data_IF_155998138215
#
_entry.id   IF_155998138215
#
_cell.length_a   1.000
_cell.length_b   1.000
_cell.length_c   1.000
_cell.angle_alpha   90.00
_cell.angle_beta   90.00
_cell.angle_gamma   90.00
#
_symmetry.space_group_name_H-M   'P 1'
#
loop_
_entity.id
_entity.type
_entity.pdbx_description
1 polymer ?
#
# COMPACT_ATOMS: atom_id res chain seq x y z
N UNK A 1 -18.53 30.03 -9.31
CA UNK A 1 -17.16 29.19 -9.62
C UNK A 1 -16.03 30.59 -9.37
N UNK A 2 -15.58 31.11 -8.55
CA UNK A 2 -14.48 31.96 -8.31
C UNK A 2 -13.46 31.57 -7.14
N UNK A 3 -12.34 31.95 -7.71
CA UNK A 3 -10.89 31.93 -6.63
C UNK A 3 -10.44 30.37 -6.45
N UNK A 4 -9.73 30.21 -7.78
CA UNK A 4 -8.43 29.18 -7.35
C UNK A 4 -7.27 30.25 -7.01
N UNK A 5 -6.78 29.86 -5.77
CA UNK A 5 -5.70 30.65 -5.41
C UNK A 5 -4.22 29.83 -5.63
N UNK A 6 -3.33 29.35 -6.39
CA UNK A 6 -2.36 28.95 -6.44
C UNK A 6 -1.43 30.37 -6.65
N UNK A 7 -0.51 30.11 -5.57
CA UNK A 7 1.13 30.31 -5.63
C UNK A 7 1.79 29.28 -5.05
N UNK A 8 2.42 28.93 -6.37
CA UNK A 8 3.36 27.32 -6.35
C UNK A 8 2.55 25.98 -5.75
N UNK A 9 3.51 25.10 -7.15
CA UNK A 9 2.51 23.96 -7.45
C UNK A 9 2.08 22.82 -6.62
N UNK A 10 2.51 22.81 -5.38
CA UNK A 10 2.00 21.53 -4.63
C UNK A 10 1.68 22.17 -3.26
N UNK A 11 0.84 22.63 -3.00
CA UNK A 11 0.02 23.51 -1.69
C UNK A 11 -1.24 23.06 -1.49
N UNK A 12 -1.92 23.18 -0.17
CA UNK A 12 -2.79 23.01 0.27
C UNK A 12 -4.08 23.68 -0.90
N UNK A 13 -5.25 23.27 -0.86
CA UNK A 13 -6.07 23.94 -1.42
C UNK A 13 -7.79 23.53 -0.48
N UNK A 14 -8.60 25.01 -0.64
CA UNK A 14 -10.05 24.38 -0.31
C UNK A 14 -11.12 24.90 -1.22
N UNK A 15 -11.46 24.09 -1.83
CA UNK A 15 -13.07 24.49 -2.48
C UNK A 15 -14.40 24.91 -1.72
N UNK A 16 -14.62 26.24 -1.59
CA UNK A 16 -15.77 26.52 -1.35
C UNK A 16 -17.10 26.58 -2.44
N UNK A 17 -18.34 26.34 -1.81
CA UNK A 17 -19.28 26.31 -3.04
C UNK A 17 -19.81 27.76 -3.10
N UNK A 18 -21.02 28.08 -3.23
CA UNK A 18 -21.01 29.95 -3.80
C UNK A 18 -21.80 30.24 -2.61
N UNK A 19 -22.60 29.38 -2.03
CA UNK A 19 -23.14 29.52 -0.36
C UNK A 19 -22.19 29.65 0.98
N UNK A 20 -20.69 29.95 0.76
CA UNK A 20 -19.32 30.09 1.32
C UNK A 20 -19.13 28.64 2.06
N UNK A 21 -20.08 27.26 2.33
CA UNK A 21 -19.76 26.34 2.43
C UNK A 21 -18.28 25.57 2.27
N UNK A 22 -17.14 25.04 2.95
CA UNK A 22 -16.36 24.13 2.39
C UNK A 22 -16.52 22.75 1.71
N UNK A 23 -15.87 22.86 0.22
CA UNK A 23 -17.00 21.35 -0.16
C UNK A 23 -15.73 20.19 -0.36
N UNK A 24 -14.59 20.75 -0.23
CA UNK A 24 -13.18 20.04 -0.20
C UNK A 24 -12.21 20.70 -0.32
N UNK A 25 -11.14 19.96 1.05
CA UNK A 25 -9.59 20.28 1.29
C UNK A 25 -8.78 19.50 0.51
N UNK A 26 -7.87 19.71 -0.20
CA UNK A 26 -6.57 19.25 -0.12
C UNK A 26 -5.27 19.40 0.56
N UNK A 27 -4.63 18.33 1.40
CA UNK A 27 -3.73 19.02 2.28
C UNK A 27 -2.31 17.93 2.33
N UNK A 28 -0.91 18.20 1.64
CA UNK A 28 -0.34 17.30 1.81
C UNK A 28 0.07 16.68 2.78
N UNK A 29 -0.19 15.24 2.63
CA UNK A 29 -0.37 14.14 3.63
C UNK A 29 1.04 14.39 4.32
N UNK A 30 1.31 13.89 5.56
CA UNK A 30 2.85 13.83 6.29
C UNK A 30 3.62 12.79 5.24
N UNK A 31 4.79 12.86 5.51
CA UNK A 31 5.76 12.31 4.50
C UNK A 31 6.21 10.98 5.13
N UNK A 32 5.78 10.98 6.66
CA UNK A 32 6.11 9.89 7.38
C UNK A 32 5.67 8.74 7.05
N UNK A 33 6.05 7.45 6.71
CA UNK A 33 5.61 6.29 6.43
C UNK A 33 5.57 5.41 7.84
N UNK A 34 4.58 3.85 8.08
CA UNK A 34 3.37 4.01 7.05
C UNK A 34 2.23 4.93 7.17
N UNK A 35 1.49 5.32 6.36
CA UNK A 35 0.42 6.25 6.34
C UNK A 35 -0.67 5.74 5.78
N UNK A 36 -0.66 5.05 4.53
CA UNK A 36 -1.63 3.99 4.00
C UNK A 36 -2.16 3.17 5.35
N UNK A 37 -3.53 3.29 6.02
CA UNK A 37 -4.29 2.47 7.16
C UNK A 37 -3.80 2.77 8.37
N UNK A 38 -2.48 2.20 8.60
CA UNK A 38 -1.57 2.22 9.43
C UNK A 38 -0.98 3.83 9.86
N UNK A 39 -1.06 3.98 11.24
CA UNK A 39 -0.09 4.87 11.74
C UNK A 39 0.83 4.52 13.05
N UNK A 40 1.47 5.27 13.47
CA UNK A 40 2.24 4.99 14.82
C UNK A 40 1.34 4.37 15.75
N UNK A 41 0.38 5.49 16.09
CA UNK A 41 -0.80 4.89 17.13
C UNK A 41 -1.37 3.19 16.68
N UNK A 42 -1.54 3.40 15.78
CA UNK A 42 -2.63 1.99 14.93
C UNK A 42 -1.24 1.00 15.32
N UNK A 43 -0.32 1.13 15.09
CA UNK A 43 0.94 0.13 15.36
C UNK A 43 1.19 -0.73 16.96
N UNK A 44 1.09 0.88 18.19
CA UNK A 44 1.49 0.86 18.90
C UNK A 44 0.29 -0.07 19.75
N UNK A 45 -0.75 0.10 18.99
CA UNK A 45 -2.21 -0.43 19.81
C UNK A 45 -2.39 -2.01 19.54
N UNK A 46 -1.86 -2.54 18.03
CA UNK A 46 -1.63 -3.85 17.62
C UNK A 46 -0.48 -4.47 18.73
N UNK A 47 0.95 -3.88 18.58
CA UNK A 47 1.36 -4.25 19.22
C UNK A 47 1.00 -4.94 20.31
N UNK A 48 0.48 -3.60 21.48
CA UNK A 48 -0.32 -3.95 23.03
C UNK A 48 -1.00 -5.11 22.84
N UNK A 49 -1.83 -5.43 21.82
CA UNK A 49 -3.21 -5.79 22.07
C UNK A 49 -2.59 -7.83 21.78
N UNK A 50 -1.17 -7.67 20.88
CA UNK A 50 -0.56 -9.48 20.65
C UNK A 50 0.09 -9.57 22.19
N UNK A 51 0.54 -8.50 22.81
CA UNK A 51 1.13 -8.92 24.14
C UNK A 51 0.54 -8.91 25.27
N UNK A 52 -1.53 -8.64 25.24
CA UNK A 52 -1.89 -8.57 25.95
C UNK A 52 -3.60 -9.79 26.08
N UNK A 53 -3.27 -10.36 24.92
CA UNK A 53 -4.94 -10.66 24.59
C UNK A 53 -4.44 -12.17 23.65
N UNK A 54 -4.78 -13.76 24.12
CA UNK A 54 -4.70 -14.55 23.61
C UNK A 54 -5.14 -14.85 22.10
N UNK A 55 -6.38 -14.60 22.16
CA UNK A 55 -6.37 -14.28 20.48
C UNK A 55 -5.83 -13.42 19.59
N UNK A 56 -5.72 -12.46 19.67
CA UNK A 56 -4.47 -11.45 19.08
C UNK A 56 -3.18 -12.19 18.98
N UNK A 57 -2.72 -12.82 20.02
CA UNK A 57 -1.90 -13.86 19.92
C UNK A 57 -1.58 -15.08 18.60
N UNK A 58 -2.95 -15.49 18.61
CA UNK A 58 -3.42 -16.73 17.61
C UNK A 58 -3.45 -16.33 16.29
N UNK A 59 -4.18 -15.15 16.54
CA UNK A 59 -4.27 -14.25 15.01
C UNK A 59 -2.41 -14.33 14.10
N UNK A 60 -1.74 -13.39 15.32
CA UNK A 60 -0.62 -13.12 14.61
C UNK A 60 0.09 -14.21 14.22
N UNK A 61 -0.25 -15.44 15.14
CA UNK A 61 0.87 -16.79 14.90
C UNK A 61 0.14 -16.90 13.47
N UNK A 62 -0.94 -16.99 12.93
CA UNK A 62 -2.04 -17.23 11.71
C UNK A 62 -1.42 -16.87 10.80
N UNK A 63 -1.26 -15.28 11.13
CA UNK A 63 -0.21 -14.64 10.00
C UNK A 63 1.27 -14.94 9.33
N UNK A 64 2.17 -15.10 10.88
CA UNK A 64 3.14 -15.44 10.45
C UNK A 64 3.37 -16.81 10.02
N UNK A 65 2.10 -17.62 10.23
CA UNK A 65 2.37 -19.12 9.49
C UNK A 65 1.78 -18.92 7.88
N UNK A 66 1.10 -18.15 7.50
CA UNK A 66 0.39 -17.44 6.31
C UNK A 66 1.56 -17.82 5.38
N UNK A 67 2.06 -16.84 5.40
CA UNK A 67 3.61 -15.84 4.56
C UNK A 67 4.36 -17.44 4.16
N UNK A 68 4.63 -18.01 5.09
CA UNK A 68 5.38 -19.30 5.24
C UNK A 68 4.59 -20.12 4.29
N UNK A 69 3.77 -20.61 4.32
CA UNK A 69 2.53 -21.52 3.67
C UNK A 69 1.88 -21.33 2.22
N UNK A 70 2.31 -19.79 1.98
CA UNK A 70 1.53 -19.46 0.72
C UNK A 70 2.07 -20.03 -0.20
N UNK A 71 1.23 -20.70 -1.39
CA UNK A 71 1.54 -21.22 -2.24
C UNK A 71 0.77 -20.35 -3.37
N UNK A 72 1.60 -19.89 -4.41
CA UNK A 72 1.21 -19.05 -5.89
C UNK A 72 0.03 -19.73 -6.50
N UNK A 73 -1.25 -19.55 -6.65
CA UNK A 73 -2.24 -20.31 -7.61
C UNK A 73 -2.59 -19.38 -8.12
N UNK A 74 -1.45 -19.31 -9.66
CA UNK A 74 -1.72 -18.42 -11.13
C UNK A 74 -1.42 -16.92 -10.40
N UNK A 75 -0.84 -16.26 -11.10
CA UNK A 75 -0.58 -14.92 -12.08
C UNK A 75 -0.94 -13.63 -11.22
N UNK A 76 -1.72 -13.66 -10.34
CA UNK A 76 -2.36 -12.47 -9.33
C UNK A 76 -1.94 -12.20 -7.72
N UNK A 77 -1.24 -13.35 -7.09
CA UNK A 77 -1.44 -13.27 -5.80
C UNK A 77 -0.55 -13.49 -4.82
N UNK A 78 0.49 -13.14 -5.17
CA UNK A 78 1.61 -12.49 -4.54
C UNK A 78 1.39 -11.15 -3.84
N UNK A 79 0.39 -10.36 -4.07
CA UNK A 79 0.08 -9.50 -3.13
C UNK A 79 -0.50 -9.26 -2.10
N UNK A 80 -0.78 -10.63 -1.60
CA UNK A 80 -1.74 -10.82 -0.04
C UNK A 80 -0.74 -11.02 0.39
N UNK A 81 0.36 -11.99 0.55
CA UNK A 81 1.98 -12.41 0.98
C UNK A 81 2.61 -10.61 1.04
N UNK A 82 3.13 -10.14 0.26
CA UNK A 82 3.48 -8.91 0.12
C UNK A 82 2.75 -8.02 1.51
N UNK A 83 1.84 -7.75 1.21
CA UNK A 83 0.90 -7.20 2.42
C UNK A 83 1.48 -7.38 3.90
N UNK A 84 0.80 -9.15 3.75
CA UNK A 84 1.09 -9.57 5.55
C UNK A 84 2.49 -9.41 5.70
N UNK A 85 3.73 -9.96 4.74
CA UNK A 85 4.97 -9.88 5.48
C UNK A 85 5.28 -8.54 5.29
N UNK A 86 5.02 -7.38 4.65
CA UNK A 86 5.45 -5.48 5.11
C UNK A 86 4.28 -5.42 6.58
N UNK A 87 3.38 -5.97 7.02
CA UNK A 87 2.32 -5.75 8.19
C UNK A 87 3.27 -6.25 9.62
N UNK A 88 4.22 -7.41 9.22
CA UNK A 88 5.22 -8.16 10.11
C UNK A 88 6.31 -7.04 10.45
N UNK A 89 6.75 -7.48 8.83
CA UNK A 89 7.28 -6.24 9.26
C UNK A 89 7.80 -5.10 9.98
N UNK A 90 6.53 -4.00 10.15
CA UNK A 90 6.14 -2.90 10.46
C UNK A 90 5.71 -3.13 12.21
N UNK A 91 5.01 -4.27 12.71
CA UNK A 91 4.75 -4.72 13.70
C UNK A 91 6.26 -4.99 14.54
N UNK A 92 7.41 -6.05 14.09
CA UNK A 92 8.35 -6.48 14.78
C UNK A 92 9.83 -5.90 14.33
N UNK A 93 9.54 -4.95 13.37
CA UNK A 93 10.91 -4.76 12.54
C UNK A 93 11.85 -5.57 12.55
N UNK A 94 11.57 -6.97 11.78
CA UNK A 94 12.55 -7.96 11.60
C UNK A 94 12.45 -7.85 10.11
N UNK A 95 13.76 -7.31 9.07
CA UNK A 95 13.73 -7.37 8.57
C UNK A 95 13.47 -8.66 7.52
N UNK A 96 13.88 -9.70 7.59
CA UNK A 96 13.43 -10.53 6.72
C UNK A 96 11.93 -10.85 6.43
N UNK A 97 11.14 -9.78 7.19
CA UNK A 97 9.71 -10.07 6.34
C UNK A 97 9.77 -8.76 5.77
N UNK A 98 10.63 -7.73 5.19
CA UNK A 98 10.74 -6.80 4.36
C UNK A 98 11.36 -7.50 3.16
N UNK A 99 12.66 -8.29 3.36
CA UNK A 99 12.98 -8.86 2.31
C UNK A 99 11.42 -9.62 1.19
N UNK A 100 10.92 -10.34 2.67
CA UNK A 100 9.81 -11.26 1.71
C UNK A 100 8.83 -10.37 0.94
N UNK A 101 8.34 -9.23 1.48
CA UNK A 101 7.15 -8.12 1.00
C UNK A 101 7.93 -7.51 -0.24
N UNK A 102 9.19 -7.40 -0.55
CA UNK A 102 10.22 -7.02 -1.67
C UNK A 102 9.88 -7.85 -2.68
N UNK A 103 10.23 -9.43 -2.72
CA UNK A 103 10.03 -10.43 -3.04
C UNK A 103 8.84 -10.89 -4.11
N UNK A 104 7.95 -10.55 -3.14
CA UNK A 104 6.54 -10.68 -3.32
C UNK A 104 5.59 -9.61 -3.92
N UNK A 105 6.28 -8.41 -3.89
CA UNK A 105 6.28 -6.79 -5.08
C UNK A 105 6.38 -7.49 -5.94
N UNK A 106 8.03 -7.90 -6.32
CA UNK A 106 9.28 -8.30 -7.44
C UNK A 106 8.38 -9.16 -8.16
N UNK A 107 7.87 -10.36 -7.40
CA UNK A 107 7.12 -11.29 -7.96
C UNK A 107 6.09 -11.27 -9.17
N UNK A 108 4.98 -10.04 -7.90
CA UNK A 108 3.70 -9.80 -9.00
C UNK A 108 4.00 -8.73 -10.11
N UNK A 109 5.31 -8.48 -10.66
CA UNK A 109 5.49 -7.66 -11.64
C UNK A 109 5.53 -8.01 -13.25
N UNK A 110 5.44 -9.54 -13.46
CA UNK A 110 6.00 -10.58 -14.59
C UNK A 110 4.72 -11.09 -15.57
N UNK A 111 3.51 -10.13 -14.40
CA UNK A 111 2.13 -10.71 -15.10
C UNK A 111 1.34 -9.65 -15.63
N UNK A 112 1.77 -8.25 -16.04
CA UNK A 112 1.33 -7.33 -16.87
C UNK A 112 0.89 -7.77 -17.84
N UNK A 113 0.85 -8.94 -18.99
CA UNK A 113 0.59 -8.91 -20.30
C UNK A 113 -0.82 -9.39 -20.59
N UNK A 114 -1.58 -9.32 -19.45
CA UNK A 114 -2.98 -9.84 -19.63
C UNK A 114 -4.23 -8.88 -19.41
N UNK A 115 -3.92 -7.46 -19.50
CA UNK A 115 -5.01 -6.42 -18.80
C UNK A 115 -5.77 -5.74 -19.85
N UNK A 116 -5.62 -6.54 -20.75
CA UNK A 116 -6.93 -5.68 -21.96
C UNK A 116 -8.59 -6.49 -21.11
N UNK A 117 -8.77 -7.35 -20.87
CA UNK A 117 -10.05 -7.61 -20.15
C UNK A 117 -10.39 -6.67 -19.21
N UNK A 118 -11.90 -6.46 -19.25
CA UNK A 118 -12.40 -5.68 -18.07
C UNK A 118 -12.72 -6.71 -16.92
N UNK A 119 -13.14 -7.64 -17.01
CA UNK A 119 -12.57 -8.07 -15.46
C UNK A 119 -11.52 -8.96 -14.69
N UNK A 120 -10.53 -8.32 -15.54
CA UNK A 120 -9.21 -8.34 -14.82
C UNK A 120 -8.87 -7.27 -14.39
N UNK A 121 -8.65 -5.89 -15.33
CA UNK A 121 -8.69 -4.84 -14.73
C UNK A 121 -9.59 -4.88 -13.08
N UNK A 122 -10.28 -5.27 -12.60
CA UNK A 122 -11.10 -5.26 -11.27
C UNK A 122 -10.17 -5.95 -10.09
N UNK A 123 -9.81 -6.95 -10.95
CA UNK A 123 -8.81 -8.15 -9.88
C UNK A 123 -7.21 -7.57 -9.81
N UNK A 124 -7.04 -6.26 -10.37
CA UNK A 124 -5.86 -6.04 -10.84
C UNK A 124 -6.01 -4.77 -9.82
N UNK A 125 -7.04 -3.80 -10.14
CA UNK A 125 -7.15 -2.68 -9.22
C UNK A 125 -7.16 -3.28 -7.27
N UNK A 126 -8.12 -4.48 -7.22
CA UNK A 126 -7.98 -5.38 -5.67
C UNK A 126 -6.50 -5.16 -4.83
N UNK A 127 -5.58 -5.95 -6.26
CA UNK A 127 -3.96 -6.39 -6.05
C UNK A 127 -3.49 -5.16 -6.11
N UNK A 128 -3.74 -4.07 -6.61
CA UNK A 128 -3.14 -2.71 -6.43
C UNK A 128 -3.22 -2.17 -4.92
N UNK A 129 -4.21 -2.23 -4.21
CA UNK A 129 -4.00 -1.67 -3.01
C UNK A 129 -3.21 -2.40 -2.22
N UNK A 130 -3.20 -3.87 -1.87
CA UNK A 130 -2.24 -4.76 -0.91
C UNK A 130 -1.10 -4.58 -1.37
N UNK A 131 -0.51 -4.11 -2.45
CA UNK A 131 0.79 -3.72 -2.96
C UNK A 131 1.11 -2.38 -2.86
N UNK A 132 0.45 -1.56 -2.25
CA UNK A 132 0.60 -0.38 -2.22
C UNK A 132 0.74 -0.04 -1.10
N UNK A 133 -0.05 -1.05 0.18
CA UNK A 133 0.01 -1.16 1.67
C UNK A 133 1.59 -1.79 2.27
N UNK A 134 1.61 -2.60 1.01
CA UNK A 134 3.06 -3.19 0.94
C UNK A 134 4.32 -2.32 0.78
N UNK A 135 3.85 -1.36 -0.11
CA UNK A 135 5.12 -0.84 -0.44
C UNK A 135 5.32 0.02 1.12
N UNK A 136 3.95 0.84 1.08
CA UNK A 136 4.32 1.53 2.07
C UNK A 136 4.82 1.53 3.45
N UNK A 137 4.20 0.53 4.03
CA UNK A 137 4.44 -0.02 5.46
C UNK A 137 6.03 -0.62 5.35
N UNK A 138 6.59 -1.20 4.35
CA UNK A 138 8.22 -1.26 4.14
C UNK A 138 9.23 -0.57 3.77
N UNK A 139 8.32 0.37 3.54
CA UNK A 139 9.54 1.72 2.91
C UNK A 139 10.96 1.89 3.11
N UNK A 140 10.80 2.33 4.01
CA UNK A 140 12.10 2.59 5.02
C UNK A 140 13.32 1.08 5.18
N UNK A 141 12.59 0.39 5.17
CA UNK A 141 13.64 -0.93 4.95
C UNK A 141 13.78 -1.55 3.37
N UNK A 142 13.15 -0.90 2.55
CA UNK A 142 13.61 -0.98 1.15
C UNK A 142 15.07 0.16 0.84
N UNK A 143 15.78 -0.63 0.19
CA UNK A 143 17.21 -0.25 -0.77
C UNK A 143 16.38 1.17 -1.31
N UNK A 144 16.82 2.61 -1.93
CA UNK A 144 16.84 3.62 -2.64
C UNK A 144 16.43 3.13 -4.24
N UNK A 145 16.82 1.65 -4.47
CA UNK A 145 16.83 1.26 -5.59
C UNK A 145 15.77 0.59 -6.19
N UNK A 146 15.26 -0.17 -5.23
CA UNK A 146 14.07 -0.89 -4.56
C UNK A 146 13.25 -0.14 -4.74
N UNK A 147 12.61 0.81 -3.86
CA UNK A 147 12.13 1.82 -3.75
C UNK A 147 11.69 2.73 -5.26
N UNK A 148 12.77 2.42 -5.96
CA UNK A 148 13.01 3.18 -7.48
C UNK A 148 12.23 2.49 -8.78
N UNK A 149 12.26 1.21 -8.35
CA UNK A 149 11.79 -0.18 -9.17
C UNK A 149 10.45 -0.25 -8.78
N UNK A 150 9.94 -0.47 -7.58
CA UNK A 150 8.37 -0.44 -7.40
C UNK A 150 7.98 0.90 -7.45
N UNK A 151 8.41 2.02 -7.60
CA UNK A 151 7.57 3.16 -8.48
C UNK A 151 7.56 3.18 -9.10
N UNK A 152 8.23 2.67 -10.19
CA UNK A 152 7.90 3.07 -12.07
C UNK A 152 6.73 1.40 -12.19
N UNK A 153 6.87 0.43 -11.15
CA UNK A 153 5.76 -0.27 -11.82
C UNK A 153 4.43 -0.09 -10.93
N UNK A 154 4.49 0.48 -9.71
CA UNK A 154 2.96 1.52 -10.25
C UNK A 154 2.71 2.61 -10.58
N UNK A 155 3.39 3.14 -11.27
CA UNK A 155 3.25 3.80 -12.38
C UNK A 155 2.75 3.77 -13.70
N UNK A 156 3.27 3.07 -13.68
CA UNK A 156 2.89 1.39 -15.00
C UNK A 156 1.66 1.15 -14.56
N UNK A 157 1.31 0.06 -13.53
CA UNK A 157 0.30 -0.09 -12.95
C UNK A 157 -0.81 0.92 -12.88
N UNK A 158 -0.73 2.03 -12.85
CA UNK A 158 -1.95 3.34 -12.58
C UNK A 158 -1.98 4.04 -14.20
N UNK A 159 -0.60 4.03 -15.28
CA UNK A 159 -1.52 3.88 -16.31
C UNK A 159 -2.28 2.81 -16.94
N UNK A 160 -1.94 1.88 -16.55
CA UNK A 160 -2.96 0.56 -17.18
C UNK A 160 -4.92 1.60 -16.85
N UNK A 161 -4.90 2.03 -15.93
CA UNK A 161 -6.34 2.34 -15.83
C UNK A 161 -6.33 3.94 -16.15
N UNK A 162 -5.37 4.86 -16.65
CA UNK A 162 -6.05 6.33 -16.90
C UNK A 162 -5.40 6.26 -18.53
N UNK A 163 -5.52 5.51 -19.00
CA UNK A 163 -4.97 5.45 -20.91
C UNK A 163 -6.46 5.07 -21.73
N UNK A 164 -7.76 5.13 -20.53
CA UNK A 164 -8.93 5.19 -21.71
C UNK A 164 -9.01 7.06 -22.30
N UNK A 165 -9.00 7.10 -23.45
CA UNK A 165 -8.96 8.35 -24.29
C UNK A 165 -9.07 7.19 -25.81
#
# INVERSE_FOLDING_TARGET
>A
MKAIVSLSNIGPFLLVSDDGNDVATVKLANLTRPRIVLTPTHLNFIREKINQSGHAQEVFKALIKSIYTYKPDNSFNYCWPARDAALLYTITRDINYAHIAYLALNANRINYTIYDKSAIKLRFSLSTMARSQAFDWAYDAFTIEQRRELMNDFQYTASIFTSYS
#
